data_IF_621362828850
#
_entry.id   IF_621362828850
#
_cell.length_a   1.000
_cell.length_b   1.000
_cell.length_c   1.000
_cell.angle_alpha   90.00
_cell.angle_beta   90.00
_cell.angle_gamma   90.00
#
_symmetry.space_group_name_H-M   'P 1'
#
loop_
_entity.id
_entity.type
_entity.pdbx_description
1 polymer ?
#
# COMPACT_ATOMS: atom_id res chain seq x y z
N UNK A 1 1.92 17.59 -23.93
CA UNK A 1 2.32 16.81 -22.76
C UNK A 1 1.33 16.70 -21.49
N UNK A 2 1.16 15.17 -21.42
CA UNK A 2 0.19 14.64 -20.25
C UNK A 2 0.75 14.59 -18.90
N UNK A 3 0.51 15.77 -17.85
CA UNK A 3 1.69 15.43 -16.36
C UNK A 3 0.49 14.61 -15.96
N UNK A 4 1.91 14.31 -14.88
CA UNK A 4 1.50 13.09 -14.32
C UNK A 4 1.23 11.77 -14.32
N UNK A 5 1.88 10.65 -15.38
CA UNK A 5 1.50 9.53 -15.74
C UNK A 5 2.67 8.88 -14.18
N UNK A 6 1.62 7.92 -13.92
CA UNK A 6 2.41 7.03 -12.53
C UNK A 6 2.28 5.81 -12.38
N UNK A 7 3.40 5.27 -12.72
CA UNK A 7 3.28 3.49 -12.77
C UNK A 7 3.06 2.83 -11.49
N UNK A 8 2.29 1.99 -11.24
CA UNK A 8 2.30 1.04 -9.66
C UNK A 8 3.42 0.52 -8.77
N UNK A 9 4.76 0.89 -9.47
CA UNK A 9 5.44 1.00 -8.40
C UNK A 9 5.87 2.29 -8.13
N UNK A 10 5.63 3.20 -8.53
CA UNK A 10 5.73 4.71 -7.81
C UNK A 10 4.30 4.52 -6.80
N UNK A 11 2.98 4.15 -7.04
CA UNK A 11 1.98 4.25 -5.96
C UNK A 11 2.03 3.36 -4.59
N UNK A 12 3.57 2.68 -4.83
CA UNK A 12 3.79 1.60 -3.35
C UNK A 12 4.84 2.60 -2.92
N UNK A 13 5.48 3.81 -3.31
CA UNK A 13 6.13 4.64 -2.33
C UNK A 13 5.27 6.02 -2.27
N UNK A 14 4.37 6.40 -2.85
CA UNK A 14 3.59 7.82 -2.43
C UNK A 14 2.34 7.57 -1.35
N UNK A 15 1.82 6.20 -1.08
CA UNK A 15 1.12 5.53 -0.22
C UNK A 15 2.33 5.96 1.58
N UNK A 16 3.00 5.68 1.49
CA UNK A 16 3.84 5.55 2.77
C UNK A 16 3.73 7.23 3.07
N UNK A 17 4.18 8.14 2.20
CA UNK A 17 4.35 9.58 1.80
C UNK A 17 3.39 10.27 2.47
N UNK A 18 1.87 10.02 1.89
CA UNK A 18 0.94 10.19 2.47
C UNK A 18 0.52 9.99 4.44
N UNK A 19 0.75 8.89 4.28
CA UNK A 19 0.12 8.13 5.44
C UNK A 19 1.19 8.97 6.37
N UNK A 20 2.72 9.07 6.30
CA UNK A 20 3.50 10.18 7.22
C UNK A 20 3.22 11.38 7.27
N UNK A 21 2.74 12.05 6.25
CA UNK A 21 1.99 13.39 6.20
C UNK A 21 0.65 13.57 7.52
N UNK A 22 -0.23 12.27 7.04
CA UNK A 22 -1.32 12.40 8.17
C UNK A 22 -1.19 10.93 8.38
N UNK A 23 -1.34 10.60 9.14
CA UNK A 23 -0.94 9.17 9.88
C UNK A 23 -2.52 9.07 10.78
N UNK A 24 -3.70 9.85 10.59
CA UNK A 24 -5.27 9.49 10.84
C UNK A 24 -5.73 9.43 9.98
N UNK A 25 -5.18 9.32 8.56
CA UNK A 25 -6.19 9.90 7.34
C UNK A 25 -6.65 8.19 7.53
N UNK A 26 -8.25 8.54 7.44
CA UNK A 26 -8.64 7.21 7.02
C UNK A 26 -9.23 6.70 5.58
N UNK A 27 -8.60 7.73 4.89
CA UNK A 27 -8.87 7.10 3.49
C UNK A 27 -7.57 8.25 2.66
N UNK A 28 -6.75 7.66 1.95
CA UNK A 28 -5.69 8.18 0.75
C UNK A 28 -6.21 8.28 -0.91
N UNK A 29 -6.27 9.29 -1.65
CA UNK A 29 -6.63 8.72 -2.92
C UNK A 29 -5.32 8.92 -3.35
N UNK A 30 -5.13 8.16 -4.25
CA UNK A 30 -3.64 8.20 -5.54
C UNK A 30 -4.28 8.39 -6.70
N UNK A 31 -3.45 9.08 -7.84
CA UNK A 31 -4.14 8.49 -9.16
C UNK A 31 -3.01 8.24 -9.44
N UNK A 32 -3.52 6.98 -10.80
CA UNK A 32 -2.98 6.10 -11.41
C UNK A 32 -3.04 6.12 -12.85
N UNK A 33 -2.03 5.58 -13.54
CA UNK A 33 -2.29 5.41 -14.85
C UNK A 33 -2.95 4.06 -15.12
N UNK A 34 -3.81 3.99 -15.98
CA UNK A 34 -4.78 2.97 -16.43
C UNK A 34 -4.58 2.93 -17.96
N UNK A 35 -4.91 1.66 -18.83
CA UNK A 35 -5.34 1.51 -20.57
C UNK A 35 -5.87 2.24 -20.62
N UNK A 36 -6.92 3.41 -20.26
CA UNK A 36 -7.66 4.50 -20.68
C UNK A 36 -7.60 5.60 -20.17
N UNK A 37 -6.55 5.71 -19.39
CA UNK A 37 -6.79 7.16 -19.06
C UNK A 37 -6.35 7.35 -17.25
N UNK A 38 -6.43 8.07 -16.60
CA UNK A 38 -5.89 8.40 -14.91
C UNK A 38 -7.02 7.41 -14.39
N UNK A 39 -7.02 6.55 -12.90
CA UNK A 39 -7.66 6.61 -12.58
C UNK A 39 -7.64 6.65 -11.09
N UNK A 40 -8.46 7.14 -10.03
CA UNK A 40 -8.28 7.60 -8.50
C UNK A 40 -8.28 6.51 -7.61
N UNK A 41 -7.15 5.76 -6.95
CA UNK A 41 -7.29 4.35 -5.62
C UNK A 41 -7.70 5.37 -4.96
N UNK A 42 -8.39 4.76 -4.15
CA UNK A 42 -8.74 4.87 -2.55
C UNK A 42 -8.74 4.12 -2.35
N UNK A 43 -7.40 4.21 -1.22
CA UNK A 43 -6.94 3.42 0.21
C UNK A 43 -8.11 4.00 1.28
N UNK A 44 -8.30 2.84 1.88
CA UNK A 44 -8.94 3.25 3.43
C UNK A 44 -8.42 2.02 4.25
N UNK A 45 -8.00 3.13 5.30
CA UNK A 45 -7.22 2.79 6.37
C UNK A 45 -8.26 1.66 7.22
N UNK A 46 -7.83 0.09 7.48
CA UNK A 46 -8.46 -1.02 8.41
C UNK A 46 -8.40 -0.71 9.57
N UNK A 47 -7.01 -0.06 10.36
CA UNK A 47 -6.87 -0.29 11.50
C UNK A 47 -5.44 -0.84 11.65
N UNK A 48 -5.13 -0.34 12.93
CA UNK A 48 -3.62 -1.35 13.57
C UNK A 48 -3.82 -2.93 13.49
N UNK A 49 -2.38 -3.19 13.19
CA UNK A 49 -2.40 -4.86 12.44
C UNK A 49 -0.62 -4.95 13.57
N UNK A 50 -0.63 -5.94 14.39
CA UNK A 50 0.67 -6.10 14.57
C UNK A 50 0.90 -7.68 13.87
N UNK A 51 2.06 -7.57 12.71
CA UNK A 51 2.44 -8.65 11.72
C UNK A 51 3.64 -9.43 12.69
N UNK A 52 3.65 -10.91 12.18
CA UNK A 52 4.99 -11.34 12.12
C UNK A 52 5.57 -11.85 10.52
N UNK A 53 6.43 -11.57 10.59
CA UNK A 53 7.17 -11.39 8.93
C UNK A 53 8.88 -12.21 9.05
N UNK A 54 9.23 -12.29 7.87
CA UNK A 54 10.58 -13.10 8.34
C UNK A 54 11.84 -12.23 8.33
N UNK A 55 11.05 -11.09 8.89
CA UNK A 55 12.03 -9.99 9.25
C UNK A 55 12.01 -9.54 10.67
N UNK A 56 11.02 -9.93 11.05
CA UNK A 56 10.71 -9.13 12.46
C UNK A 56 9.28 -9.23 12.72
N UNK A 57 9.12 -9.05 13.68
CA UNK A 57 7.25 -8.40 14.36
C UNK A 57 7.26 -7.02 14.17
N UNK A 58 6.11 -6.64 13.18
CA UNK A 58 5.61 -4.96 13.26
C UNK A 58 4.30 -4.84 14.03
N UNK A 59 4.49 -3.54 14.65
CA UNK A 59 3.31 -2.99 14.78
C UNK A 59 2.82 -2.20 13.04
N UNK A 60 1.52 -2.43 12.34
CA UNK A 60 1.44 -1.61 11.16
C UNK A 60 0.00 -1.21 11.11
N UNK A 61 -0.23 -0.65 10.20
CA UNK A 61 -1.67 -0.02 9.65
C UNK A 61 -1.46 -0.55 8.43
N UNK A 62 -3.04 -1.12 8.84
CA UNK A 62 -3.72 -1.80 6.80
C UNK A 62 -4.50 -1.65 5.97
N UNK A 63 -4.01 -1.08 4.91
CA UNK A 63 -4.42 -0.21 3.72
C UNK A 63 -5.25 -0.72 2.75
N UNK A 64 -6.40 -0.82 2.46
CA UNK A 64 -7.17 -1.62 1.37
C UNK A 64 -7.73 -0.69 0.45
N UNK A 65 -7.33 -0.65 -1.19
CA UNK A 65 -8.11 -0.02 -2.38
C UNK A 65 -9.22 -0.63 -2.04
N UNK A 66 -10.79 0.39 -1.94
CA UNK A 66 -11.66 0.15 -2.18
C UNK A 66 -12.17 -0.50 -3.92
N UNK A 67 -12.43 -1.58 -3.67
CA UNK A 67 -12.54 -2.37 -4.91
C UNK A 67 -14.21 -2.49 -5.02
N UNK A 68 -14.93 -1.97 -6.71
CA UNK A 68 -15.91 -2.26 -7.17
C UNK A 68 -16.39 -3.78 -7.75
N UNK A 69 -17.61 -4.30 -7.04
CA UNK A 69 -17.68 -5.85 -7.86
C UNK A 69 -17.04 -6.21 -9.39
N UNK A 70 -16.33 -7.25 -8.96
CA UNK A 70 -15.19 -7.92 -9.91
C UNK A 70 -13.39 -7.07 -10.27
N UNK A 71 -13.37 -6.03 -10.00
CA UNK A 71 -12.16 -5.92 -9.81
C UNK A 71 -11.33 -6.23 -8.96
N UNK A 72 -9.84 -5.86 -9.28
CA UNK A 72 -8.51 -6.42 -8.68
C UNK A 72 -9.23 -5.77 -6.59
N UNK A 73 -8.17 -6.49 -6.14
CA UNK A 73 -7.91 -6.20 -4.59
C UNK A 73 -6.38 -5.91 -4.69
N UNK A 74 -5.93 -4.39 -3.47
CA UNK A 74 -5.00 -4.31 -3.25
C UNK A 74 -4.82 -4.02 -1.88
N UNK A 75 -4.01 -4.74 -0.82
CA UNK A 75 -4.08 -4.57 0.45
C UNK A 75 -2.50 -4.11 0.61
N UNK A 76 -2.44 -3.52 1.64
CA UNK A 76 -0.93 -2.58 1.96
C UNK A 76 -1.04 -2.47 3.51
N UNK A 77 0.30 -3.07 4.15
CA UNK A 77 0.38 -2.77 5.43
C UNK A 77 1.74 -2.15 5.51
N UNK A 78 1.29 -0.65 6.38
CA UNK A 78 3.05 0.27 6.29
C UNK A 78 3.04 0.01 7.98
N UNK A 79 4.34 0.30 8.05
CA UNK A 79 4.99 -0.23 9.28
C UNK A 79 5.59 1.27 9.58
N UNK A 80 4.43 1.73 10.42
CA UNK A 80 5.60 3.63 10.85
C UNK A 80 6.62 3.70 11.37
N UNK A 81 7.16 2.67 12.25
CA UNK A 81 8.34 2.05 13.15
C UNK A 81 9.69 2.20 11.65
N UNK A 82 9.15 1.62 10.57
CA UNK A 82 9.85 1.76 9.62
C UNK A 82 9.32 2.69 8.30
N UNK A 83 9.73 3.93 8.62
CA UNK A 83 9.21 5.37 7.89
C UNK A 83 7.87 5.08 7.45
N UNK A 84 6.83 4.53 7.28
CA UNK A 84 5.62 3.52 7.11
C UNK A 84 5.85 3.34 5.89
N UNK A 85 7.02 2.44 5.52
CA UNK A 85 7.62 1.72 4.53
C UNK A 85 6.66 0.22 4.21
N UNK A 86 5.46 -0.12 2.54
CA UNK A 86 5.11 -1.13 2.84
C UNK A 86 5.94 -2.52 3.10
N UNK A 87 5.76 -3.28 4.46
CA UNK A 87 6.47 -4.39 5.07
C UNK A 87 5.34 -5.61 4.32
N UNK A 88 4.12 -5.69 3.84
CA UNK A 88 3.11 -6.37 2.98
C UNK A 88 2.32 -6.01 2.02
N UNK A 89 1.96 -6.88 1.28
CA UNK A 89 1.34 -6.37 -0.18
C UNK A 89 0.58 -7.80 -0.58
N UNK A 90 -0.95 -7.51 -0.02
CA UNK A 90 -1.62 -9.31 -1.20
C UNK A 90 -1.98 -7.97 -2.13
N UNK A 91 -2.01 -9.02 -3.33
CA UNK A 91 -3.05 -8.19 -4.53
C UNK A 91 -3.83 -9.56 -4.75
N UNK A 92 -4.97 -9.63 -4.72
CA UNK A 92 -6.37 -10.52 -5.39
C UNK A 92 -6.91 -10.03 -6.73
N UNK A 93 -6.82 -11.11 -7.75
CA UNK A 93 -7.27 -10.68 -9.54
C UNK A 93 -8.72 -10.76 -9.14
N UNK A 94 -9.37 -10.47 -10.09
CA UNK A 94 -10.78 -11.24 -10.34
C UNK A 94 -11.19 -12.66 -10.30
N UNK A 95 -10.55 -13.34 -10.12
CA UNK A 95 -10.41 -15.00 -10.19
C UNK A 95 -10.36 -15.25 -8.60
N UNK A 96 -9.56 -14.39 -8.11
CA UNK A 96 -9.28 -15.02 -6.80
C UNK A 96 -7.44 -15.24 -6.86
N UNK A 97 -7.05 -15.26 -7.20
CA UNK A 97 -5.16 -15.60 -7.62
C UNK A 97 -4.75 -14.25 -6.64
N UNK A 98 -4.10 -15.08 -5.80
CA UNK A 98 -3.63 -14.37 -4.67
C UNK A 98 -2.01 -13.99 -4.65
N UNK A 99 -1.51 -13.04 -5.04
CA UNK A 99 0.04 -12.74 -5.28
C UNK A 99 0.38 -11.68 -3.44
N UNK A 100 1.53 -12.30 -2.63
CA UNK A 100 2.02 -11.67 -1.89
C UNK A 100 3.15 -11.83 -1.26
N UNK A 101 3.25 -10.30 -1.01
CA UNK A 101 4.88 -10.22 -0.99
C UNK A 101 5.28 -9.94 0.79
N UNK A 102 6.05 -10.03 1.42
CA UNK A 102 6.42 -9.68 2.61
C UNK A 102 7.75 -8.73 2.79
N UNK A 103 8.03 -8.20 3.26
CA UNK A 103 9.30 -8.15 3.77
C UNK A 103 10.30 -9.14 4.68
N UNK A 104 11.53 -9.49 3.58
CA UNK A 104 11.92 -10.65 4.47
C UNK A 104 13.50 -10.01 5.19
N UNK A 105 13.95 -9.32 4.74
CA UNK A 105 14.86 -8.33 5.81
C UNK A 105 14.85 -6.92 5.83
N UNK A 106 15.37 -6.24 6.49
CA UNK A 106 15.50 -4.52 6.64
C UNK A 106 17.08 -4.49 7.27
N UNK A 107 17.64 -3.52 6.76
CA UNK A 107 18.90 -3.02 7.41
C UNK A 107 18.33 -1.75 7.68
N UNK A 108 18.23 -1.22 9.18
CA UNK A 108 18.54 0.05 9.39
C UNK A 108 19.79 0.37 9.75
N UNK A 109 20.07 1.48 9.43
CA UNK A 109 21.32 2.41 9.88
C UNK A 109 21.36 2.81 11.59
N UNK A 110 21.91 3.37 12.40
CA UNK A 110 22.14 3.86 13.23
C UNK A 110 21.18 4.87 13.33
N UNK A 111 20.37 5.70 13.76
CA UNK A 111 19.70 6.99 13.98
C UNK A 111 20.48 8.27 13.39
#
# INVERSE_FOLDING_TARGET
>A
TRPQMQDRLSLLMQLPWRHRADPRAQSIELPVAGQGGASVYRFKAQGEESLALPAGRFETVKFERHKQDGEDSLEVWLAPALCSLPVRLRFTDDKGLVIEQQLRAVRTGPP
#
